data_IF_045651484134
#
_entry.id   IF_045651484134
#
_cell.length_a   1.000
_cell.length_b   1.000
_cell.length_c   1.000
_cell.angle_alpha   90.00
_cell.angle_beta   90.00
_cell.angle_gamma   90.00
#
_symmetry.space_group_name_H-M   'P 1'
#
loop_
_entity.id
_entity.type
_entity.pdbx_description
1 polymer ?
#
# COMPACT_ATOMS: atom_id res chain seq x y z
N UNK A 1 -0.86 1.03 1.70
CA UNK A 1 0.28 1.71 2.02
C UNK A 1 0.12 3.30 1.86
N UNK A 2 0.19 3.70 0.35
CA UNK A 2 0.02 5.57 0.10
C UNK A 2 -1.26 6.28 0.54
N UNK A 3 -2.32 5.64 0.49
CA UNK A 3 -3.53 5.96 1.08
C UNK A 3 -3.20 6.49 3.13
N UNK A 4 -2.60 4.81 3.65
CA UNK A 4 -3.01 4.98 4.87
C UNK A 4 -1.65 6.02 5.25
N UNK A 5 -0.63 6.23 4.25
CA UNK A 5 0.26 6.90 4.60
C UNK A 5 -0.01 8.44 4.80
N UNK A 6 -0.45 8.76 3.56
CA UNK A 6 -1.56 9.94 3.86
C UNK A 6 -2.05 10.16 4.91
N UNK A 7 -2.93 9.63 5.70
CA UNK A 7 -3.98 9.34 6.90
C UNK A 7 -3.19 9.39 8.13
N UNK A 8 -2.21 9.16 8.45
CA UNK A 8 -0.72 8.68 9.91
C UNK A 8 0.04 9.14 9.76
N UNK A 9 0.36 9.18 8.43
CA UNK A 9 2.22 9.60 8.78
C UNK A 9 2.38 10.92 8.93
N UNK A 10 3.11 11.94 9.52
CA UNK A 10 2.97 13.87 9.37
C UNK A 10 3.63 13.78 8.25
N UNK A 11 3.53 15.11 7.53
CA UNK A 11 3.94 15.53 6.58
C UNK A 11 3.96 14.65 4.89
N UNK A 12 3.48 13.47 4.74
CA UNK A 12 3.29 12.96 3.80
C UNK A 12 2.56 13.40 2.82
N UNK A 13 2.94 13.21 1.60
CA UNK A 13 2.00 13.87 0.73
C UNK A 13 1.48 12.23 0.07
N UNK A 14 0.75 11.91 -0.23
CA UNK A 14 -0.13 10.94 -1.69
C UNK A 14 0.62 11.58 -2.88
N UNK A 15 0.55 10.40 -3.70
CA UNK A 15 1.24 10.52 -5.32
C UNK A 15 1.54 11.96 -5.34
N UNK A 16 2.63 12.57 -4.66
CA UNK A 16 3.78 13.51 -4.99
C UNK A 16 5.22 12.97 -6.06
N UNK A 17 5.04 14.35 -6.96
CA UNK A 17 6.22 13.34 -8.00
C UNK A 17 7.92 12.59 -7.56
N UNK A 18 7.98 12.51 -6.08
CA UNK A 18 9.16 12.16 -5.28
C UNK A 18 8.70 11.02 -4.65
N UNK A 19 7.26 10.76 -4.35
CA UNK A 19 6.28 9.54 -3.78
C UNK A 19 7.00 7.75 -4.18
N UNK A 20 7.80 7.32 -3.20
CA UNK A 20 7.71 5.74 -3.86
C UNK A 20 6.75 5.22 -4.20
N UNK A 21 6.61 4.82 -5.86
CA UNK A 21 5.90 3.76 -6.00
C UNK A 21 6.44 2.57 -6.90
N UNK A 22 5.78 1.23 -7.28
CA UNK A 22 6.17 0.24 -7.86
C UNK A 22 5.48 0.47 -8.89
N UNK A 23 6.04 0.34 -10.26
CA UNK A 23 5.23 -0.01 -11.26
C UNK A 23 5.10 -1.43 -11.38
N UNK A 24 3.67 -1.66 -11.80
CA UNK A 24 3.39 -2.93 -12.22
C UNK A 24 2.80 -2.86 -13.86
N UNK A 25 2.98 -4.38 -14.26
CA UNK A 25 2.15 -4.90 -15.08
C UNK A 25 0.29 -4.89 -15.31
N UNK A 26 -0.30 -4.64 -15.99
CA UNK A 26 -1.76 -4.95 -15.96
C UNK A 26 -2.09 -5.99 -15.09
N UNK A 27 -1.66 -7.29 -15.31
CA UNK A 27 -1.79 -8.41 -15.02
C UNK A 27 -1.39 -8.53 -13.22
N UNK A 28 -0.88 -7.76 -12.98
CA UNK A 28 0.21 -7.42 -11.73
C UNK A 28 -0.50 -6.48 -10.90
N UNK A 29 -0.96 -5.79 -11.50
CA UNK A 29 -1.85 -4.79 -10.46
C UNK A 29 -3.23 -5.10 -10.53
N UNK A 30 -3.91 -6.06 -11.57
CA UNK A 30 -5.36 -6.72 -11.36
C UNK A 30 -5.06 -8.02 -10.46
N UNK A 31 -4.20 -8.88 -10.18
CA UNK A 31 -3.81 -9.68 -9.14
C UNK A 31 -3.58 -8.37 -7.49
N UNK A 32 -2.95 -7.35 -7.81
CA UNK A 32 -3.21 -6.47 -6.06
C UNK A 32 -4.52 -6.45 -5.73
N UNK A 33 -5.18 -5.92 -7.19
CA UNK A 33 -6.21 -5.37 -6.95
C UNK A 33 -7.88 -6.55 -5.84
N UNK A 34 -7.53 -7.69 -6.68
CA UNK A 34 -8.04 -9.08 -6.08
C UNK A 34 -7.66 -8.70 -4.53
N UNK A 35 -6.39 -9.24 -3.79
CA UNK A 35 -6.10 -8.68 -2.45
C UNK A 35 -6.66 -7.84 -1.77
N UNK A 36 -6.61 -6.59 -2.13
CA UNK A 36 -7.40 -5.54 -1.71
C UNK A 36 -8.66 -5.20 -1.68
N UNK A 37 -9.48 -5.93 -2.62
CA UNK A 37 -10.83 -6.04 -2.69
C UNK A 37 -11.06 -7.23 -1.90
N UNK A 38 -10.20 -7.88 -1.65
CA UNK A 38 -10.88 -9.21 -0.55
C UNK A 38 -10.90 -8.91 0.67
N UNK A 39 -9.32 -7.95 1.20
CA UNK A 39 -9.50 -7.54 2.65
C UNK A 39 -10.38 -6.24 2.53
N UNK A 40 -10.93 -5.35 1.63
CA UNK A 40 -11.59 -4.61 1.85
C UNK A 40 -13.77 -5.08 2.35
N UNK A 41 -13.15 -6.39 1.80
CA UNK A 41 -14.59 -6.82 2.16
C UNK A 41 -14.55 -7.38 3.64
N UNK A 42 -13.59 -8.19 4.33
CA UNK A 42 -13.11 -8.49 4.89
C UNK A 42 -13.36 -7.23 6.00
N UNK A 43 -12.54 -6.48 5.89
CA UNK A 43 -12.97 -4.76 6.57
C UNK A 43 -14.34 -4.31 6.90
N UNK A 44 -15.33 -4.54 5.73
CA UNK A 44 -15.96 -3.37 5.26
C UNK A 44 -17.46 -3.99 5.06
N UNK A 45 -17.49 -5.26 4.51
CA UNK A 45 -18.62 -5.85 4.32
C UNK A 45 -18.75 -5.63 3.03
N UNK A 46 -17.99 -4.80 2.05
CA UNK A 46 -17.88 -4.04 0.81
C UNK A 46 -16.98 -4.90 0.03
N UNK A 47 -16.95 -5.07 -1.64
CA UNK A 47 -15.95 -5.68 -2.26
C UNK A 47 -15.30 -4.50 -3.35
N UNK A 48 -15.84 -3.51 -2.96
CA UNK A 48 -16.39 -1.91 -3.64
C UNK A 48 -16.49 -0.85 -2.68
N UNK A 49 -16.38 0.40 -2.61
CA UNK A 49 -17.09 1.16 -2.34
C UNK A 49 -16.80 1.34 -1.13
N UNK A 50 -16.06 0.57 -0.36
CA UNK A 50 -16.62 0.15 1.34
C UNK A 50 -15.39 1.27 1.59
N UNK A 51 -16.17 1.88 2.76
CA UNK A 51 -15.65 2.93 3.49
C UNK A 51 -14.83 2.67 4.75
N UNK A 52 -13.39 2.56 4.57
CA UNK A 52 -11.69 2.08 5.42
C UNK A 52 -11.87 3.93 6.39
N UNK A 53 -12.17 3.13 7.85
CA UNK A 53 -11.31 4.45 8.61
C UNK A 53 -10.17 3.93 8.66
N UNK A 54 -9.26 4.84 7.70
CA UNK A 54 -7.62 4.48 7.28
C UNK A 54 -6.75 4.98 8.93
N UNK A 55 -7.42 5.79 9.63
CA UNK A 55 -6.68 5.76 10.90
C UNK A 55 -6.44 5.06 12.20
N UNK A 56 -8.11 3.91 11.84
CA UNK A 56 -7.75 2.57 13.00
C UNK A 56 -6.88 1.43 12.69
N UNK A 57 -6.50 1.59 11.50
CA UNK A 57 -5.86 0.55 10.32
C UNK A 57 -4.36 0.72 11.09
N UNK A 58 -3.68 -0.09 11.99
CA UNK A 58 -2.40 -0.38 12.08
C UNK A 58 -1.23 -0.15 11.12
N UNK A 59 -0.06 0.19 11.93
CA UNK A 59 0.78 -0.02 10.63
C UNK A 59 1.35 -1.51 10.76
N UNK A 60 0.93 -2.61 11.08
CA UNK A 60 1.50 -3.50 10.92
C UNK A 60 0.41 -4.20 9.95
N UNK A 61 -0.95 -3.77 10.26
CA UNK A 61 -1.72 -4.61 8.99
C UNK A 61 -1.68 -4.03 7.55
N UNK A 62 -1.78 -2.75 7.77
CA UNK A 62 -1.30 -2.04 6.43
C UNK A 62 0.15 -2.39 5.91
N UNK A 63 1.05 -2.98 6.65
CA UNK A 63 2.51 -3.51 6.28
C UNK A 63 2.38 -4.59 5.63
N UNK A 64 1.06 -5.85 6.54
CA UNK A 64 0.91 -7.21 5.87
C UNK A 64 -0.07 -7.11 4.26
N UNK A 65 -1.07 -6.46 4.68
CA UNK A 65 -2.26 -6.07 3.45
C UNK A 65 -0.64 -5.67 2.30
N UNK A 66 -0.14 -4.94 2.33
CA UNK A 66 1.38 -4.39 1.07
C UNK A 66 2.23 -5.45 0.75
N UNK A 67 2.19 -6.55 1.52
CA UNK A 67 3.24 -7.61 1.55
C UNK A 67 2.05 -9.17 0.52
N UNK A 68 0.97 -9.27 0.99
CA UNK A 68 -0.28 -9.74 0.41
C UNK A 68 -0.33 -8.99 -0.99
N UNK A 69 -0.20 -7.93 -1.41
CA UNK A 69 -0.16 -7.44 -2.65
C UNK A 69 1.09 -7.65 -3.33
N UNK A 70 2.27 -7.39 -2.35
CA UNK A 70 3.56 -7.69 -3.63
C UNK A 70 3.34 -9.01 -3.67
N UNK A 71 3.00 -10.17 -3.23
CA UNK A 71 3.41 -11.56 -3.11
C UNK A 71 2.28 -11.85 -4.23
N UNK A 72 0.87 -11.42 -4.56
CA UNK A 72 0.33 -11.70 -5.65
C UNK A 72 0.70 -11.25 -6.97
N UNK A 73 1.28 -9.92 -7.05
CA UNK A 73 2.29 -9.62 -7.99
C UNK A 73 3.11 -10.32 -8.61
N UNK A 74 3.75 -11.35 -7.23
CA UNK A 74 4.97 -11.82 -7.60
C UNK A 74 6.12 -10.42 -8.05
N UNK A 75 6.25 -9.36 -6.82
CA UNK A 75 7.23 -8.39 -6.85
C UNK A 75 8.25 -9.24 -6.77
N UNK A 76 9.63 -8.85 -6.93
CA UNK A 76 11.20 -9.48 -6.57
C UNK A 76 11.30 -8.82 -5.41
N UNK A 77 12.01 -9.64 -4.32
CA UNK A 77 12.83 -9.05 -3.50
C UNK A 77 13.20 -8.12 -3.59
N UNK A 78 13.96 -8.06 -4.01
CA UNK A 78 14.72 -6.80 -4.24
C UNK A 78 14.10 -5.19 -4.32
N UNK A 79 12.97 -5.64 -5.73
CA UNK A 79 12.06 -4.27 -5.52
C UNK A 79 11.73 -4.06 -4.22
N UNK A 80 10.98 -4.89 -3.71
CA UNK A 80 10.31 -4.57 -2.45
C UNK A 80 11.26 -4.50 -0.99
N UNK A 81 12.57 -4.65 -1.13
CA UNK A 81 13.66 -3.67 -0.28
C UNK A 81 13.46 -2.25 -0.54
N UNK A 82 13.81 -2.16 -1.88
CA UNK A 82 13.96 -0.67 -2.46
C UNK A 82 12.85 0.07 -2.40
N UNK A 83 11.70 0.21 -2.37
CA UNK A 83 10.20 0.11 -1.52
C UNK A 83 10.32 0.98 -0.57
N UNK A 84 10.63 -0.13 0.44
CA UNK A 84 10.97 -0.19 1.61
C UNK A 84 11.91 0.94 2.12
N UNK A 85 12.87 0.95 1.65
CA UNK A 85 14.07 2.03 1.56
C UNK A 85 13.58 3.37 1.59
N UNK A 86 12.93 3.35 -0.10
CA UNK A 86 12.46 4.62 -0.36
C UNK A 86 11.47 5.07 -0.15
N UNK A 87 10.59 4.27 0.54
CA UNK A 87 9.67 5.21 1.71
C UNK A 87 9.81 5.42 3.27
N UNK A 88 10.97 4.87 3.26
CA UNK A 88 11.49 5.22 4.81
C UNK A 88 11.83 6.61 4.56
N UNK A 89 12.87 6.48 3.82
CA UNK A 89 13.83 7.92 3.73
C UNK A 89 12.76 9.05 2.78
N UNK A 90 11.76 8.99 2.27
CA UNK A 90 10.77 9.67 1.80
C UNK A 90 10.11 10.58 2.95
N UNK A 91 9.75 9.65 4.17
CA UNK A 91 9.08 10.03 5.24
C UNK A 91 10.23 10.70 6.46
N UNK A 92 11.55 10.33 6.26
CA UNK A 92 12.44 10.95 6.98
C UNK A 92 13.34 11.95 6.37
N UNK A 93 12.82 12.76 5.47
CA UNK A 93 13.26 13.37 4.57
C UNK A 93 13.57 15.36 5.25
N UNK A 94 14.88 15.22 5.58
CA UNK A 94 15.07 16.79 6.09
C UNK A 94 14.23 17.46 5.48
#
# INVERSE_FOLDING_TARGET
>A
MDVWAKHNVPNYISRGGNTPTVALTKEQHDATKAVYRQWLYETTGKKVGGKVDWQSVSPKEIQELTQKMFNAAKVPNSARQEYYYAFNRYNYRE
#
